data_IF_271518531540
#
_entry.id   IF_271518531540
#
_cell.length_a   1.000
_cell.length_b   1.000
_cell.length_c   1.000
_cell.angle_alpha   90.00
_cell.angle_beta   90.00
_cell.angle_gamma   90.00
#
_symmetry.space_group_name_H-M   'P 1'
#
loop_
_entity.id
_entity.type
_entity.pdbx_description
1 polymer ?
#
# COMPACT_ATOMS: atom_id res chain seq x y z
N UNK A 1 15.91 24.23 14.49
CA UNK A 1 14.87 23.91 13.94
C UNK A 1 15.12 23.90 12.55
N UNK A 2 15.33 25.19 11.82
CA UNK A 2 15.00 25.29 10.47
C UNK A 2 16.20 24.34 9.24
N UNK A 3 17.31 23.95 10.06
CA UNK A 3 18.38 23.09 9.23
C UNK A 3 17.77 21.33 9.11
N UNK A 4 16.82 21.07 10.18
CA UNK A 4 16.02 20.11 10.21
C UNK A 4 14.95 20.25 8.96
N UNK A 5 14.78 21.30 8.77
CA UNK A 5 13.73 21.03 7.33
C UNK A 5 14.09 21.08 6.41
N UNK A 6 14.94 21.91 5.95
CA UNK A 6 16.10 21.75 4.52
C UNK A 6 16.87 20.68 4.03
N UNK A 7 17.26 19.44 5.29
CA UNK A 7 17.58 18.43 5.08
C UNK A 7 16.83 17.19 4.60
N UNK A 8 15.39 17.45 5.72
CA UNK A 8 14.57 16.30 5.11
C UNK A 8 13.78 16.91 3.63
N UNK A 9 13.55 17.69 3.30
CA UNK A 9 13.26 18.64 1.90
C UNK A 9 13.99 17.69 0.36
N UNK A 10 15.29 18.14 0.97
CA UNK A 10 15.93 17.87 0.03
C UNK A 10 16.41 16.34 -0.09
N UNK A 11 16.26 15.92 0.83
CA UNK A 11 15.74 14.30 0.77
C UNK A 11 14.73 13.74 0.56
N UNK A 12 13.64 14.50 0.55
CA UNK A 12 12.62 13.62 0.33
C UNK A 12 12.18 13.81 -1.57
N UNK A 13 12.83 15.25 -2.22
CA UNK A 13 12.98 15.71 -3.30
C UNK A 13 14.23 14.19 -4.19
N UNK A 14 15.19 14.16 -3.71
CA UNK A 14 16.12 12.88 -4.01
C UNK A 14 15.61 11.49 -3.62
N UNK A 15 14.79 11.34 -2.65
CA UNK A 15 14.15 9.71 -2.69
C UNK A 15 12.94 9.87 -4.04
N UNK A 16 12.34 11.04 -4.14
CA UNK A 16 10.69 10.67 -5.34
C UNK A 16 11.85 10.99 -6.68
N UNK A 17 12.71 11.43 -7.00
CA UNK A 17 13.61 11.31 -8.24
C UNK A 17 14.00 9.48 -8.14
N UNK A 18 14.75 9.46 -7.44
CA UNK A 18 15.23 7.96 -7.55
C UNK A 18 14.26 6.69 -7.18
N UNK A 19 13.17 7.04 -6.64
CA UNK A 19 11.55 5.90 -6.87
C UNK A 19 11.11 6.47 -8.29
N UNK A 20 11.29 7.27 -9.03
CA UNK A 20 10.85 7.72 -10.41
C UNK A 20 11.58 6.87 -11.27
N UNK A 21 12.94 7.35 -10.76
CA UNK A 21 14.04 6.63 -11.96
C UNK A 21 14.21 5.04 -12.08
N UNK A 22 13.72 4.19 -10.66
CA UNK A 22 13.73 2.97 -10.71
C UNK A 22 12.42 2.49 -10.92
N UNK A 23 10.86 3.43 -11.43
CA UNK A 23 9.87 2.91 -11.75
C UNK A 23 10.03 2.67 -13.64
N UNK A 24 11.07 3.67 -14.07
CA UNK A 24 11.50 4.18 -15.51
C UNK A 24 12.40 2.77 -15.74
N UNK A 25 13.14 2.60 -14.94
CA UNK A 25 14.16 1.22 -14.85
C UNK A 25 13.12 0.06 -15.74
N UNK A 26 12.46 -0.03 -14.43
CA UNK A 26 11.63 -1.35 -14.12
C UNK A 26 10.59 -1.16 -15.36
N UNK A 27 10.36 -0.27 -16.16
CA UNK A 27 9.62 -0.27 -17.35
C UNK A 27 10.46 -0.21 -18.43
N UNK A 28 11.66 0.10 -18.49
CA UNK A 28 12.30 -0.30 -19.53
C UNK A 28 12.98 -1.49 -20.14
N UNK A 29 13.37 -2.32 -18.49
CA UNK A 29 13.66 -4.02 -18.63
C UNK A 29 12.37 -4.78 -19.45
N UNK A 30 11.15 -4.59 -19.21
CA UNK A 30 9.72 -5.09 -19.65
C UNK A 30 9.61 -4.51 -21.03
N UNK A 31 9.65 -3.79 -21.27
CA UNK A 31 9.77 -2.81 -23.07
C UNK A 31 7.89 -2.64 -22.80
N UNK A 32 7.50 -1.99 -21.19
CA UNK A 32 6.24 -1.32 -21.04
C UNK A 32 5.85 -0.17 -21.98
N UNK A 33 7.29 0.15 -22.08
CA UNK A 33 6.65 1.55 -23.33
C UNK A 33 6.65 1.33 -24.44
N UNK A 34 6.38 0.23 -25.04
CA UNK A 34 6.46 -0.11 -26.23
C UNK A 34 4.43 -0.69 -26.31
N UNK A 35 4.29 -0.55 -24.88
CA UNK A 35 2.42 -0.62 -25.03
C UNK A 35 2.40 -2.01 -25.45
N UNK A 36 2.57 -3.33 -25.04
CA UNK A 36 2.51 -4.66 -25.43
C UNK A 36 1.09 -4.72 -25.21
N UNK A 37 0.81 -5.70 -26.07
CA UNK A 37 -0.59 -6.57 -25.63
C UNK A 37 -0.61 -7.42 -24.22
N UNK A 38 0.36 -8.42 -24.55
CA UNK A 38 0.78 -9.19 -23.69
C UNK A 38 2.41 -9.58 -22.98
N UNK A 39 2.63 -10.29 -22.27
CA UNK A 39 3.78 -10.39 -21.57
C UNK A 39 3.81 -11.49 -21.23
N UNK A 40 5.02 -12.57 -20.77
CA UNK A 40 5.47 -13.71 -19.83
C UNK A 40 4.94 -13.65 -18.49
N UNK A 41 4.30 -14.87 -17.84
CA UNK A 41 4.15 -14.77 -16.49
C UNK A 41 5.15 -14.34 -15.43
N UNK A 42 6.55 -14.96 -16.01
CA UNK A 42 7.18 -14.30 -15.25
C UNK A 42 8.23 -13.04 -15.28
N UNK A 43 7.90 -12.46 -16.05
CA UNK A 43 8.04 -10.96 -16.65
C UNK A 43 6.93 -10.29 -15.31
N UNK A 44 5.96 -10.26 -15.52
CA UNK A 44 4.48 -10.00 -15.09
C UNK A 44 5.37 -10.18 -13.26
N UNK A 45 5.37 -11.35 -12.86
CA UNK A 45 5.47 -11.49 -11.87
C UNK A 45 6.99 -10.81 -10.99
N UNK A 46 7.93 -10.86 -11.65
CA UNK A 46 8.97 -9.73 -11.48
C UNK A 46 8.51 -8.43 -11.05
N UNK A 47 8.31 -8.05 -12.29
CA UNK A 47 7.65 -6.32 -12.18
C UNK A 47 6.79 -5.79 -11.02
N UNK A 48 5.69 -6.72 -10.89
CA UNK A 48 4.95 -6.62 -9.79
C UNK A 48 5.55 -6.66 -8.55
N UNK A 49 6.77 -7.69 -8.57
CA UNK A 49 7.55 -7.64 -6.77
C UNK A 49 8.50 -6.75 -6.78
N UNK A 50 9.06 -5.73 -8.06
CA UNK A 50 9.72 -4.89 -8.26
C UNK A 50 8.75 -3.77 -7.89
N UNK A 51 7.57 -3.42 -8.38
CA UNK A 51 6.84 -2.42 -8.16
C UNK A 51 6.07 -2.13 -6.58
N UNK A 52 6.00 -3.39 -6.18
CA UNK A 52 5.61 -3.42 -4.91
C UNK A 52 6.97 -2.98 -3.81
N UNK A 53 7.77 -3.31 -4.05
CA UNK A 53 8.99 -2.66 -2.83
C UNK A 53 8.99 -1.04 -3.51
N UNK A 54 8.82 -0.88 -4.55
CA UNK A 54 9.28 0.75 -4.83
C UNK A 54 7.94 1.11 -3.90
N UNK A 55 6.90 0.80 -4.06
CA UNK A 55 5.19 1.02 -3.59
C UNK A 55 5.37 1.46 -1.97
N UNK A 56 5.78 0.36 -1.99
CA UNK A 56 6.18 0.40 -0.06
C UNK A 56 7.06 1.71 0.33
N UNK A 57 8.05 2.10 -0.35
CA UNK A 57 9.16 3.42 0.02
C UNK A 57 8.59 4.78 -0.68
N UNK A 58 7.59 4.65 -1.66
CA UNK A 58 6.95 5.26 -1.90
C UNK A 58 5.59 6.10 -0.89
N UNK A 59 4.99 5.19 -0.08
CA UNK A 59 4.45 5.50 1.04
C UNK A 59 4.93 6.07 2.20
N UNK A 60 6.07 5.55 2.35
CA UNK A 60 6.96 6.04 3.63
C UNK A 60 7.59 7.69 3.37
N UNK A 61 7.95 7.84 2.07
CA UNK A 61 8.39 9.15 1.31
C UNK A 61 7.11 9.71 2.15
N UNK A 62 5.95 9.36 1.82
CA UNK A 62 4.17 10.19 1.36
C UNK A 62 3.99 10.70 2.78
N UNK A 63 4.10 9.75 3.82
CA UNK A 63 4.11 10.00 5.22
C UNK A 63 4.91 10.56 5.82
N UNK A 64 6.35 10.28 5.56
CA UNK A 64 7.65 11.76 5.67
C UNK A 64 7.49 12.87 5.63
N UNK A 65 6.73 12.96 4.81
CA UNK A 65 5.96 14.72 3.87
C UNK A 65 5.16 14.60 4.77
N UNK A 66 4.17 13.94 4.76
CA UNK A 66 2.81 14.18 5.71
C UNK A 66 3.11 14.72 6.93
N UNK A 67 3.82 14.04 7.94
CA UNK A 67 4.47 14.52 9.40
C UNK A 67 5.31 15.87 9.24
N UNK A 68 5.87 16.06 7.97
CA UNK A 68 6.53 17.36 7.99
C UNK A 68 5.51 18.65 8.04
N UNK A 69 4.02 18.38 7.58
CA UNK A 69 3.03 19.33 7.18
C UNK A 69 2.39 19.61 8.48
N UNK A 70 2.19 21.40 8.41
CA UNK A 70 1.43 22.05 9.69
C UNK A 70 -0.10 21.77 8.86
N UNK A 71 -0.66 21.70 9.76
CA UNK A 71 -2.00 21.33 9.17
C UNK A 71 -3.00 22.23 10.35
N UNK A 72 -3.88 23.18 9.64
CA UNK A 72 -5.03 23.58 10.17
C UNK A 72 -5.80 22.75 10.87
N UNK A 73 -5.99 23.63 12.41
CA UNK A 73 -6.87 22.51 13.40
C UNK A 73 -7.95 22.04 13.07
N UNK A 74 -8.17 20.76 13.31
CA UNK A 74 -9.30 19.57 13.32
C UNK A 74 -10.57 20.61 13.50
N UNK A 75 -11.50 21.04 12.45
CA UNK A 75 -12.97 21.57 12.44
C UNK A 75 -13.44 20.54 12.93
N UNK A 76 -14.31 20.06 13.99
CA UNK A 76 -15.46 19.09 14.40
C UNK A 76 -16.12 19.34 13.08
N UNK A 77 -16.65 17.82 12.39
CA UNK A 77 -17.32 17.65 11.72
C UNK A 77 -18.34 17.37 12.17
N UNK A 78 -19.58 18.03 11.88
CA UNK A 78 -21.27 17.95 12.50
C UNK A 78 -21.43 16.42 12.23
N UNK A 79 -21.99 16.11 13.50
CA UNK A 79 -21.87 14.38 13.46
C UNK A 79 -22.87 14.24 11.82
N UNK A 80 -22.57 13.51 11.25
CA UNK A 80 -23.59 12.89 10.20
C UNK A 80 -24.51 12.00 11.10
N UNK A 81 -26.27 12.00 10.50
CA UNK A 81 -27.12 11.88 11.59
C UNK A 81 -26.49 10.21 11.61
N UNK A 82 -26.27 9.49 12.34
CA UNK A 82 -26.45 7.94 12.03
C UNK A 82 -27.71 7.64 11.75
N UNK A 83 -28.21 7.19 10.46
CA UNK A 83 -29.07 5.53 10.83
C UNK A 83 -29.49 4.99 11.80
N UNK A 84 -30.73 5.48 12.60
CA UNK A 84 -31.35 4.75 13.82
C UNK A 84 -31.08 3.18 13.14
N UNK A 85 -30.58 2.14 13.47
CA UNK A 85 -30.90 1.46 13.15
C UNK A 85 -31.74 1.18 14.79
N UNK A 86 -33.27 1.01 14.53
CA UNK A 86 -34.79 0.89 15.29
C UNK A 86 -34.35 -0.65 15.50
N UNK A 87 -34.60 -0.82 16.94
CA UNK A 87 -34.96 -2.30 17.18
C UNK A 87 -33.35 -2.93 17.31
N UNK A 88 -33.30 -4.00 18.34
CA UNK A 88 -32.38 -4.68 18.70
C UNK A 88 -32.76 -5.86 17.89
N UNK A 89 -33.54 -6.45 16.77
CA UNK A 89 -34.02 -7.21 16.18
C UNK A 89 -32.65 -8.29 15.63
N UNK A 90 -33.14 -9.60 16.30
CA UNK A 90 -32.15 -10.69 15.57
C UNK A 90 -31.49 -10.39 14.17
N UNK A 91 -29.99 -9.98 14.00
CA UNK A 91 -29.46 -9.66 13.10
C UNK A 91 -29.11 -10.84 12.52
N UNK A 92 -29.05 -11.71 12.59
CA UNK A 92 -29.63 -13.31 12.11
C UNK A 92 -30.87 -13.28 11.24
N UNK A 93 -31.63 -12.57 10.98
CA UNK A 93 -32.95 -12.80 10.09
C UNK A 93 -32.75 -12.12 8.88
N UNK A 94 -32.17 -10.89 8.44
CA UNK A 94 -31.26 -10.37 7.28
C UNK A 94 -30.47 -10.84 7.05
N UNK A 95 -29.98 -12.21 7.51
CA UNK A 95 -28.60 -12.93 6.55
C UNK A 95 -29.81 -14.01 5.88
N UNK A 96 -30.11 -14.21 4.85
CA UNK A 96 -31.07 -14.88 4.12
C UNK A 96 -30.30 -16.69 4.63
N UNK A 97 -30.97 -17.76 4.51
CA UNK A 97 -31.25 -18.84 4.85
C UNK A 97 -29.94 -19.50 4.84
N UNK A 98 -29.73 -19.83 6.32
CA UNK A 98 -28.33 -19.64 7.13
C UNK A 98 -27.47 -21.19 6.73
N UNK A 99 -26.50 -20.86 5.60
CA UNK A 99 -25.82 -22.11 5.69
C UNK A 99 -25.51 -22.92 6.85
N UNK A 100 -26.71 -24.37 6.91
CA UNK A 100 -25.99 -25.43 8.27
C UNK A 100 -24.83 -24.80 9.14
N UNK A 101 -25.00 -24.56 10.24
CA UNK A 101 -24.04 -24.20 11.14
C UNK A 101 -22.72 -24.91 10.91
N UNK A 102 -21.95 -24.86 11.58
CA UNK A 102 -20.37 -25.56 11.54
C UNK A 102 -20.35 -26.36 12.09
N UNK A 103 -20.03 -27.48 11.11
CA UNK A 103 -20.13 -28.61 11.58
C UNK A 103 -19.18 -28.98 12.14
N UNK A 104 -18.60 -29.81 13.20
CA UNK A 104 -16.92 -29.98 13.58
C UNK A 104 -16.70 -31.52 13.30
N UNK A 105 -17.72 -32.38 12.94
CA UNK A 105 -17.93 -33.22 11.42
C UNK A 105 -17.37 -33.21 10.39
N UNK A 106 -16.25 -33.37 10.10
CA UNK A 106 -16.24 -33.61 8.22
C UNK A 106 -17.66 -34.38 7.46
N UNK A 107 -17.94 -33.49 6.36
CA UNK A 107 -19.20 -33.98 5.85
C UNK A 107 -18.88 -35.46 5.49
N UNK A 108 -19.83 -36.69 5.34
CA UNK A 108 -19.79 -37.98 4.92
C UNK A 108 -18.53 -37.85 3.34
N UNK A 109 -17.59 -38.56 3.52
CA UNK A 109 -17.26 -38.52 1.96
C UNK A 109 -18.22 -39.28 0.84
N UNK A 110 -18.81 -38.21 0.47
CA UNK A 110 -19.56 -38.24 -1.27
C UNK A 110 -18.72 -39.44 -2.06
N UNK A 111 -19.38 -39.98 -3.26
CA UNK A 111 -18.89 -41.08 -3.64
C UNK A 111 -17.39 -40.34 -4.48
N UNK A 112 -16.55 -40.66 -5.04
CA UNK A 112 -15.10 -40.33 -4.95
C UNK A 112 -15.26 -39.73 -6.34
N UNK A 113 -14.67 -38.23 -6.15
CA UNK A 113 -14.94 -36.92 -7.07
C UNK A 113 -14.21 -37.61 -8.51
N UNK A 114 -14.82 -37.65 -9.53
CA UNK A 114 -14.57 -38.05 -10.66
C UNK A 114 -13.37 -36.71 -11.23
N UNK A 115 -13.19 -36.22 -10.65
CA UNK A 115 -12.17 -34.85 -10.89
C UNK A 115 -10.46 -35.52 -10.74
N UNK A 116 -9.98 -36.68 -10.68
CA UNK A 116 -9.15 -37.15 -10.26
C UNK A 116 -8.57 -37.14 -11.96
N UNK A 117 -9.38 -37.05 -13.13
CA UNK A 117 -8.60 -36.52 -14.80
C UNK A 117 -9.22 -35.19 -14.22
N UNK A 118 -7.92 -34.90 -13.64
CA UNK A 118 -7.58 -32.88 -13.97
C UNK A 118 -8.11 -32.75 -15.22
N UNK A 119 -8.80 -32.08 -15.42
CA UNK A 119 -8.55 -30.52 -16.49
C UNK A 119 -7.26 -30.26 -16.72
N UNK A 120 -6.62 -30.95 -17.74
CA UNK A 120 -4.96 -30.05 -17.87
C UNK A 120 -5.24 -28.80 -18.21
N UNK A 121 -5.34 -27.87 -17.70
CA UNK A 121 -4.85 -26.94 -18.04
C UNK A 121 -3.85 -26.30 -18.25
N UNK A 122 -3.97 -26.07 -19.45
CA UNK A 122 -2.09 -25.97 -20.59
C UNK A 122 -2.05 -24.49 -19.81
N UNK A 123 -0.74 -24.49 -19.23
CA UNK A 123 -0.70 -23.08 -18.83
C UNK A 123 -0.45 -21.88 -19.96
N UNK A 124 -1.18 -20.82 -20.04
CA UNK A 124 -1.19 -19.97 -20.30
C UNK A 124 0.33 -19.59 -20.69
N UNK A 125 1.43 -19.03 -21.54
CA UNK A 125 2.44 -18.55 -21.36
C UNK A 125 2.43 -17.70 -21.60
N UNK A 126 1.26 -16.33 -21.94
CA UNK A 126 1.10 -15.06 -22.33
C UNK A 126 0.41 -14.70 -21.25
N UNK A 127 0.35 -13.43 -20.31
CA UNK A 127 -0.48 -12.59 -19.70
C UNK A 127 -1.11 -11.47 -19.87
N UNK A 128 -2.09 -10.62 -19.64
CA UNK A 128 -2.31 -9.20 -20.25
C UNK A 128 -1.11 -8.75 -19.53
N UNK A 129 -0.58 -7.36 -20.06
CA UNK A 129 0.13 -6.24 -19.44
C UNK A 129 -0.48 -5.54 -19.05
N UNK A 130 -1.92 -4.94 -19.60
CA UNK A 130 -2.52 -4.11 -18.69
C UNK A 130 -2.86 -3.46 -17.56
N UNK A 131 -2.77 -4.80 -16.74
CA UNK A 131 -2.48 -4.48 -15.43
C UNK A 131 -1.50 -3.82 -14.65
N UNK A 132 -0.31 -4.51 -15.73
CA UNK A 132 1.18 -3.80 -14.92
C UNK A 132 1.40 -2.81 -15.23
N UNK A 133 1.44 -2.13 -16.99
CA UNK A 133 0.61 -0.91 -17.01
C UNK A 133 0.11 -0.07 -16.04
N UNK A 134 -0.86 -0.06 -15.94
CA UNK A 134 -1.80 0.34 -15.16
C UNK A 134 -1.21 0.87 -14.01
N UNK A 135 -0.72 -0.14 -12.86
CA UNK A 135 -0.13 -0.05 -11.82
C UNK A 135 1.14 0.59 -11.94
N UNK A 136 1.51 1.11 -12.79
CA UNK A 136 3.01 1.40 -12.91
C UNK A 136 2.61 2.99 -13.44
N UNK A 137 2.11 3.61 -14.20
CA UNK A 137 0.76 4.48 -14.84
C UNK A 137 0.95 5.31 -13.15
N UNK A 138 0.10 4.45 -12.15
CA UNK A 138 -0.93 4.93 -10.83
C UNK A 138 0.34 5.41 -9.98
N UNK A 139 1.56 4.18 -10.05
CA UNK A 139 2.64 4.73 -9.33
C UNK A 139 3.18 6.27 -9.28
N UNK A 140 3.51 6.22 -11.11
CA UNK A 140 4.04 7.66 -11.46
C UNK A 140 3.13 8.71 -11.12
N UNK A 141 1.78 8.16 -11.44
CA UNK A 141 0.83 9.81 -10.91
C UNK A 141 1.00 10.32 -9.66
N UNK A 142 1.39 9.40 -8.37
CA UNK A 142 1.33 9.21 -7.36
C UNK A 142 2.66 10.00 -7.13
N UNK A 143 3.49 10.18 -7.60
CA UNK A 143 4.87 10.63 -7.26
C UNK A 143 5.01 11.87 -8.21
N UNK A 144 4.43 11.96 -9.08
CA UNK A 144 4.54 13.43 -9.90
C UNK A 144 3.63 14.33 -9.06
N UNK A 145 2.49 14.22 -8.04
CA UNK A 145 1.58 15.59 -7.63
C UNK A 145 1.96 14.41 -6.34
N UNK A 146 2.68 14.38 -5.17
CA UNK A 146 2.54 13.34 -4.32
C UNK A 146 1.93 14.89 -3.07
N UNK A 147 1.70 15.93 -2.99
CA UNK A 147 1.32 16.69 -1.96
C UNK A 147 -0.15 16.55 -1.47
N UNK A 148 -1.10 16.45 -2.63
CA UNK A 148 -2.46 15.83 -2.34
C UNK A 148 -2.56 14.41 -1.31
N UNK A 149 -1.56 13.43 -1.76
CA UNK A 149 -1.37 12.45 -0.82
C UNK A 149 -1.41 12.69 0.20
N UNK A 150 -0.06 13.24 0.58
CA UNK A 150 0.80 13.74 2.23
C UNK A 150 -0.70 14.73 2.50
N UNK A 151 -1.09 15.48 2.12
CA UNK A 151 -2.31 16.58 2.98
C UNK A 151 -3.65 15.60 3.62
N UNK A 152 -4.24 14.09 2.67
CA UNK A 152 -4.76 13.37 3.08
C UNK A 152 -4.55 12.40 4.62
N UNK A 153 -3.03 12.03 3.74
CA UNK A 153 -2.74 11.16 5.04
C UNK A 153 -2.12 12.46 6.37
N UNK A 154 -1.67 13.25 5.82
CA UNK A 154 -1.59 13.98 7.67
C UNK A 154 -2.62 14.26 8.13
N UNK A 155 -3.91 14.27 7.91
CA UNK A 155 -5.55 14.58 8.28
C UNK A 155 -5.63 13.18 8.99
N UNK A 156 -5.30 12.13 8.15
CA UNK A 156 -5.51 10.39 8.81
C UNK A 156 -4.92 10.45 10.18
N UNK A 157 -3.60 10.62 9.81
CA UNK A 157 -3.23 10.39 11.41
C UNK A 157 -3.31 11.40 12.41
N UNK A 158 -3.96 12.80 12.22
CA UNK A 158 -4.30 13.87 13.22
C UNK A 158 -5.72 13.37 13.57
N UNK A 159 -6.30 12.52 12.35
CA UNK A 159 -7.69 11.47 13.77
C UNK A 159 -7.02 10.53 14.31
N UNK A 160 -6.57 9.85 14.07
CA UNK A 160 -5.71 8.48 15.01
C UNK A 160 -5.03 9.20 16.03
N UNK A 161 -4.26 10.36 16.10
CA UNK A 161 -4.18 11.05 17.70
C UNK A 161 -5.42 11.92 18.43
N UNK A 162 -6.11 12.22 17.64
CA UNK A 162 -7.06 12.69 18.43
C UNK A 162 -8.04 11.54 19.25
N UNK A 163 -8.10 10.36 18.47
CA UNK A 163 -8.98 8.99 19.01
C UNK A 163 -7.70 8.27 20.01
N UNK A 164 -6.53 8.85 20.22
CA UNK A 164 -5.77 8.14 21.13
C UNK A 164 -5.13 6.28 20.64
N UNK A 165 -4.94 6.47 19.35
CA UNK A 165 -4.24 5.45 18.89
C UNK A 165 -3.09 5.22 19.04
N UNK A 166 -2.55 4.04 19.09
CA UNK A 166 -1.26 3.66 19.40
C UNK A 166 -0.04 4.06 18.03
N UNK A 167 0.57 4.93 18.79
CA UNK A 167 1.94 5.17 17.63
C UNK A 167 2.47 4.48 16.62
N UNK A 168 2.31 4.42 15.67
CA UNK A 168 3.21 3.43 14.55
C UNK A 168 4.46 3.44 14.81
N UNK A 169 5.14 2.09 13.93
CA UNK A 169 6.26 1.71 14.54
C UNK A 169 6.84 1.01 12.63
N UNK A 170 8.27 2.11 12.15
CA UNK A 170 8.41 1.66 10.95
C UNK A 170 9.52 0.54 10.75
N UNK A 171 9.34 -0.83 10.69
CA UNK A 171 10.83 -1.04 10.31
C UNK A 171 11.28 -0.98 9.32
N UNK A 172 13.13 -1.37 9.62
CA UNK A 172 13.60 -1.52 8.09
C UNK A 172 12.94 -2.72 6.97
N UNK A 173 13.30 -2.15 6.13
CA UNK A 173 12.90 -2.78 4.72
C UNK A 173 13.55 -4.05 4.64
N UNK A 174 13.10 -5.43 4.38
CA UNK A 174 13.98 -6.84 3.73
C UNK A 174 14.49 -5.98 2.16
N UNK A 175 15.06 -7.42 2.09
CA UNK A 175 15.93 -7.34 0.63
C UNK A 175 16.59 -6.09 0.07
N UNK A 176 16.70 -4.81 0.78
CA UNK A 176 17.48 -3.13 -0.21
C UNK A 176 18.61 -3.80 -0.97
N UNK A 177 19.17 -4.71 -0.76
CA UNK A 177 20.83 -4.87 -1.92
C UNK A 177 19.90 -5.52 -3.33
N UNK A 178 18.48 -5.74 -3.42
CA UNK A 178 17.66 -5.32 -4.88
C UNK A 178 17.30 -4.52 -5.54
N UNK A 179 17.05 -3.68 -4.74
CA UNK A 179 16.81 -2.16 -5.46
C UNK A 179 17.96 -1.22 -5.97
N UNK A 180 18.29 -0.41 -7.30
CA UNK A 180 18.91 0.66 -7.29
C UNK A 180 19.70 1.32 -5.81
N UNK A 181 21.02 1.75 -6.04
CA UNK A 181 21.78 1.79 -5.43
C UNK A 181 21.45 3.02 -4.51
N UNK A 182 21.07 4.18 -5.02
CA UNK A 182 20.34 5.64 -4.96
C UNK A 182 19.01 5.02 -3.67
N UNK A 183 18.11 4.07 -4.37
CA UNK A 183 16.97 3.99 -3.54
C UNK A 183 16.96 3.03 -2.59
N UNK A 184 18.62 2.07 -2.76
CA UNK A 184 18.74 1.29 -1.49
C UNK A 184 19.51 2.18 -0.02
N UNK A 185 19.77 3.62 -0.47
CA UNK A 185 20.30 4.09 0.17
C UNK A 185 19.32 5.18 1.51
N UNK A 186 17.81 5.51 0.15
CA UNK A 186 16.55 6.27 0.91
C UNK A 186 15.94 5.26 1.49
N UNK A 187 15.99 3.62 0.96
CA UNK A 187 15.03 2.78 2.01
C UNK A 187 15.71 2.57 3.34
N UNK A 188 17.14 2.81 3.00
CA UNK A 188 17.99 2.29 4.50
C UNK A 188 17.80 3.63 5.54
N UNK A 189 17.97 4.97 5.22
CA UNK A 189 17.60 5.97 6.12
C UNK A 189 16.03 6.29 6.38
N UNK A 190 15.18 6.08 5.39
CA UNK A 190 13.76 6.68 5.80
C UNK A 190 12.99 5.25 6.96
N UNK A 191 13.75 4.54 7.69
CA UNK A 191 12.56 4.23 8.94
C UNK A 191 13.22 4.87 10.02
N UNK A 192 14.44 5.52 10.00
CA UNK A 192 15.01 5.86 10.98
C UNK A 192 14.65 7.74 11.01
N UNK A 193 14.26 8.22 9.78
CA UNK A 193 13.42 9.62 9.63
C UNK A 193 12.00 9.54 10.33
N UNK A 194 11.25 8.57 9.43
CA UNK A 194 10.07 8.42 9.79
C UNK A 194 9.71 8.06 11.38
N UNK A 195 10.22 7.03 11.86
CA UNK A 195 10.56 6.72 13.84
C UNK A 195 11.03 7.98 14.74
N UNK A 196 11.79 8.80 14.01
CA UNK A 196 11.95 9.65 14.65
C UNK A 196 11.07 11.20 14.56
N UNK A 197 10.42 11.42 13.50
CA UNK A 197 9.73 12.25 13.04
C UNK A 197 8.17 11.61 13.90
N UNK A 198 8.15 10.53 14.21
CA UNK A 198 6.97 10.23 14.95
C UNK A 198 7.30 10.19 16.42
N UNK A 199 8.05 10.52 17.10
CA UNK A 199 8.65 10.62 18.44
C UNK A 199 7.48 11.71 19.32
N UNK A 200 6.87 12.68 18.29
CA UNK A 200 6.54 13.69 19.11
C UNK A 200 4.69 13.00 19.07
N UNK A 201 5.07 11.86 18.59
CA UNK A 201 2.92 11.05 18.87
C UNK A 201 3.18 11.29 20.52
N UNK A 202 1.68 11.63 21.23
CA UNK A 202 1.58 11.83 22.68
C UNK A 202 1.32 10.42 22.89
N UNK A 203 2.50 10.04 23.77
CA UNK A 203 2.38 8.39 24.29
C UNK A 203 1.08 8.50 25.42
N UNK A 204 0.18 8.19 24.95
CA UNK A 204 -0.55 7.52 26.41
C UNK A 204 -0.25 5.87 26.64
N UNK A 205 0.03 5.80 27.40
CA UNK A 205 1.19 5.26 29.06
C UNK A 205 0.53 5.61 29.64
#
# INVERSE_FOLDING_TARGET
MLLRMTDNTTFLEQGIRAALYALADTASRANLHLKPKTITKSLKRRCMAEMRAIAVLIRRLIMLMALSIQLAPLKPRAPKPASKIESAEDVTASFGPQPSGFSLAPPKAGPPIRCLNGVYMVPKRSVDAAPVIARLVALIRILKNPEPHAKRLARTIQRWQAKGEARPHVVPMAARHRLDPELGLVASLLPQLLNEALKGWADTS
#
